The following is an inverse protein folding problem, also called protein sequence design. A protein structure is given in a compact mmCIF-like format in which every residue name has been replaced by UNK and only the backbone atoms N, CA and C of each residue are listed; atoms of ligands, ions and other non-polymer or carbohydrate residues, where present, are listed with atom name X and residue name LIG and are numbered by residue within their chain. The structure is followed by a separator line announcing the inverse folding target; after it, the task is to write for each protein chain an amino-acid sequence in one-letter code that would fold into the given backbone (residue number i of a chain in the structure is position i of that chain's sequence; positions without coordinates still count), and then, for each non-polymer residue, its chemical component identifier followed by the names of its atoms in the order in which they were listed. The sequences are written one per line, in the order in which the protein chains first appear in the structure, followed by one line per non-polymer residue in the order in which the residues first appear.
data_IF_852476378186
#
_entry.id   IF_852476378186
#
_cell.length_a   1.000
_cell.length_b   1.000
_cell.length_c   1.000
_cell.angle_alpha   90.00
_cell.angle_beta   90.00
_cell.angle_gamma   90.00
#
_symmetry.space_group_name_H-M   'P 1'
#
loop_
_entity.id
_entity.type
_entity.pdbx_description
1 polymer ?
#
# COMPACT_ATOMS: atom_id res chain seq x y z
N UNK A 1 -10.29 18.07 -2.82
CA UNK A 1 -9.75 18.33 -1.28
C UNK A 1 -11.23 18.70 -0.33
N UNK A 2 -11.24 17.78 0.82
CA UNK A 2 -12.11 17.49 1.69
C UNK A 2 -11.86 18.59 2.82
N UNK A 3 -10.98 19.46 3.03
CA UNK A 3 -10.52 20.40 4.24
C UNK A 3 -11.50 20.93 4.58
N UNK A 4 -12.20 20.26 6.05
CA UNK A 4 -13.25 20.93 6.86
C UNK A 4 -14.54 20.15 6.99
N UNK A 5 -14.68 19.40 6.19
CA UNK A 5 -16.15 18.39 5.77
C UNK A 5 -16.09 17.56 6.54
N UNK A 6 -15.11 16.74 6.83
CA UNK A 6 -15.12 15.30 8.46
C UNK A 6 -14.14 15.88 9.73
N UNK A 7 -15.33 15.83 10.57
CA UNK A 7 -15.19 16.05 11.42
C UNK A 7 -15.58 15.36 12.59
N UNK A 8 -15.52 15.19 14.04
CA UNK A 8 -15.18 14.20 14.96
C UNK A 8 -16.27 14.82 16.25
N UNK A 9 -17.13 13.97 16.69
CA UNK A 9 -17.78 14.23 18.24
C UNK A 9 -17.08 13.09 18.94
N UNK A 10 -16.36 13.51 19.89
CA UNK A 10 -15.39 12.91 20.85
C UNK A 10 -14.47 11.63 20.25
N UNK A 11 -14.80 10.51 20.66
CA UNK A 11 -13.56 10.19 20.18
C UNK A 11 -14.35 8.70 19.11
N UNK A 12 -15.93 8.67 19.06
CA UNK A 12 -16.68 7.66 18.93
C UNK A 12 -17.41 8.16 17.40
N UNK A 13 -17.17 9.26 17.32
CA UNK A 13 -18.42 9.74 16.10
C UNK A 13 -17.33 10.37 15.10
N UNK A 14 -17.62 9.94 13.94
CA UNK A 14 -17.26 10.78 12.52
C UNK A 14 -17.94 11.13 12.00
N UNK A 15 -18.00 12.56 11.63
CA UNK A 15 -19.53 13.31 11.07
C UNK A 15 -18.58 13.61 9.26
N UNK A 16 -19.39 13.72 8.06
CA UNK A 16 -19.27 14.39 7.24
C UNK A 16 -20.50 15.32 7.23
N UNK A 17 -19.99 16.75 7.54
CA UNK A 17 -20.60 17.97 7.53
C UNK A 17 -20.95 18.65 6.28
N UNK A 18 -22.46 19.02 5.81
CA UNK A 18 -22.42 19.80 5.08
C UNK A 18 -23.50 20.62 5.03
N UNK A 19 -23.12 22.12 5.16
CA UNK A 19 -23.68 22.94 6.03
C UNK A 19 -24.13 22.90 7.71
N UNK A 20 -25.51 22.73 7.38
CA UNK A 20 -26.38 23.00 8.94
C UNK A 20 -26.87 21.42 8.86
N UNK A 21 -26.38 19.93 8.51
CA UNK A 21 -26.46 18.56 8.15
C UNK A 21 -25.30 17.52 8.62
N UNK A 22 -24.91 16.75 9.31
CA UNK A 22 -24.12 16.23 8.55
C UNK A 22 -24.47 14.53 8.25
N UNK A 23 -23.89 13.54 7.90
CA UNK A 23 -24.24 11.92 8.12
C UNK A 23 -22.90 11.46 8.55
N UNK A 24 -23.41 10.91 10.04
CA UNK A 24 -22.50 9.98 10.54
C UNK A 24 -21.61 8.78 9.62
N UNK A 25 -20.94 9.03 9.78
CA UNK A 25 -19.63 7.83 8.25
C UNK A 25 -19.75 6.60 8.81
N UNK A 26 -20.19 6.13 9.81
CA UNK A 26 -19.68 4.98 10.48
C UNK A 26 -21.40 4.24 10.19
N UNK A 27 -22.21 4.50 10.60
CA UNK A 27 -24.13 4.18 10.25
C UNK A 27 -24.25 4.36 9.11
N UNK A 28 -23.82 5.80 8.70
CA UNK A 28 -24.75 6.32 7.63
C UNK A 28 -26.06 7.26 7.60
N UNK A 29 -26.22 7.39 8.74
CA UNK A 29 -27.21 8.04 9.37
C UNK A 29 -27.11 9.85 9.43
N UNK A 30 -28.09 10.34 9.03
CA UNK A 30 -28.18 11.65 9.01
C UNK A 30 -28.13 11.97 10.64
N UNK A 31 -27.24 13.45 10.67
CA UNK A 31 -27.65 13.97 12.09
C UNK A 31 -27.54 14.99 12.03
N UNK A 32 -28.78 15.74 13.01
CA UNK A 32 -29.72 17.12 13.16
C UNK A 32 -30.58 17.17 14.09
N UNK A 33 -29.93 17.99 15.07
CA UNK A 33 -29.01 19.19 14.74
C UNK A 33 -27.55 18.43 14.72
N UNK A 34 -26.42 19.37 14.62
CA UNK A 34 -24.92 19.20 14.31
C UNK A 34 -25.18 19.51 16.02
N UNK A 35 -23.95 18.55 16.41
CA UNK A 35 -23.17 18.57 17.92
C UNK A 35 -22.68 19.60 17.64
N UNK A 36 -22.42 20.60 19.27
CA UNK A 36 -21.51 21.86 19.28
C UNK A 36 -20.16 21.26 19.86
N UNK A 37 -19.52 20.31 20.21
CA UNK A 37 -18.77 19.68 20.47
C UNK A 37 -18.25 19.27 19.04
N UNK A 38 -17.52 19.57 17.65
CA UNK A 38 -16.90 19.21 16.88
C UNK A 38 -15.52 19.35 16.52
N UNK A 39 -14.75 18.95 16.56
CA UNK A 39 -13.15 18.73 15.99
C UNK A 39 -12.69 18.71 14.59
N UNK A 40 -12.12 18.71 13.79
CA UNK A 40 -11.96 18.98 12.03
C UNK A 40 -11.03 18.03 12.27
N UNK A 41 -11.29 16.67 11.37
CA UNK A 41 -10.38 15.62 11.17
C UNK A 41 -9.70 16.97 10.19
N UNK A 42 -8.12 16.17 10.67
CA UNK A 42 -6.58 16.89 9.70
C UNK A 42 -6.42 15.37 8.86
N UNK A 43 -6.93 14.98 7.71
CA UNK A 43 -6.29 13.73 7.12
C UNK A 43 -4.66 14.62 6.96
N UNK A 44 -3.88 13.99 8.00
CA UNK A 44 -2.12 13.46 7.71
C UNK A 44 -2.03 12.25 6.82
N UNK A 45 -0.32 12.42 6.36
CA UNK A 45 -0.14 11.58 5.31
C UNK A 45 -0.06 10.09 5.92
N UNK A 46 -0.43 9.77 7.32
CA UNK A 46 -0.15 8.56 7.90
C UNK A 46 -1.71 7.78 7.71
N UNK A 47 -2.72 8.77 7.71
CA UNK A 47 -3.84 8.22 8.12
C UNK A 47 -3.90 7.83 6.50
N UNK A 48 -3.63 8.78 5.34
CA UNK A 48 -3.85 8.73 4.55
C UNK A 48 -2.99 7.10 3.55
N UNK A 49 -1.79 6.69 4.47
CA UNK A 49 -1.22 5.89 4.28
C UNK A 49 -2.16 4.48 4.62
N UNK A 50 -1.93 4.42 5.62
CA UNK A 50 -3.27 3.54 6.47
C UNK A 50 -4.66 2.93 5.42
N UNK A 51 -5.09 4.22 5.32
CA UNK A 51 -6.30 3.93 4.68
C UNK A 51 -5.82 3.21 2.90
N UNK A 52 -4.93 3.54 2.41
CA UNK A 52 -4.47 3.01 1.15
C UNK A 52 -3.86 1.15 1.75
N UNK A 53 -3.39 1.37 2.49
CA UNK A 53 -3.04 -0.54 2.82
C UNK A 53 -4.01 -0.97 2.96
N UNK A 54 -5.08 -0.39 4.08
CA UNK A 54 -6.39 -1.39 4.40
C UNK A 54 -7.37 -1.62 2.77
N UNK A 55 -7.26 -0.43 1.75
CA UNK A 55 -8.24 -0.40 0.27
C UNK A 55 -7.25 -1.68 -0.37
N UNK A 56 -5.88 -1.76 -0.31
CA UNK A 56 -5.14 -2.56 -0.80
C UNK A 56 -5.71 -3.70 -0.72
N UNK A 57 -5.47 -4.52 0.58
CA UNK A 57 -5.54 -5.63 1.67
C UNK A 57 -7.35 -5.92 1.01
N UNK A 58 -8.02 -5.03 0.67
CA UNK A 58 -9.45 -5.68 0.15
C UNK A 58 -9.53 -6.43 -0.97
N UNK A 59 -8.97 -5.30 -1.59
CA UNK A 59 -8.91 -5.17 -3.23
C UNK A 59 -7.60 -6.72 -3.65
N UNK A 60 -6.61 -7.09 -3.02
CA UNK A 60 -6.32 -7.95 -3.16
C UNK A 60 -6.51 -9.21 -2.74
N UNK A 61 -7.75 -9.36 -1.78
CA UNK A 61 -8.53 -10.47 -1.50
C UNK A 61 -10.00 -10.58 -2.22
N UNK A 62 -10.60 -9.62 -2.74
CA UNK A 62 -11.52 -9.76 -3.56
C UNK A 62 -11.70 -11.30 -4.36
N UNK A 63 -13.39 -11.34 -4.55
CA UNK A 63 -13.56 -13.02 -5.26
C UNK A 63 -13.51 -12.22 -6.60
N UNK A 64 -13.38 -11.30 -7.31
CA UNK A 64 -13.18 -10.94 -8.97
C UNK A 64 -11.96 -11.29 -8.75
N UNK A 65 -11.71 -11.77 -9.67
CA UNK A 65 -10.23 -11.54 -10.41
C UNK A 65 -9.89 -10.08 -11.06
N UNK A 66 -10.70 -9.54 -11.79
CA UNK A 66 -10.51 -8.62 -12.24
C UNK A 66 -10.22 -7.58 -11.14
N UNK A 67 -10.53 -7.11 -9.99
CA UNK A 67 -10.52 -6.25 -9.13
C UNK A 67 -9.00 -6.50 -8.85
N UNK A 68 -8.95 -8.28 -8.22
CA UNK A 68 -7.40 -8.51 -7.23
C UNK A 68 -6.36 -8.19 -8.94
N UNK A 69 -6.24 -8.50 -10.01
CA UNK A 69 -5.29 -8.06 -10.82
C UNK A 69 -5.27 -6.64 -11.17
N UNK A 70 -6.08 -5.69 -11.04
CA UNK A 70 -5.93 -4.24 -11.19
C UNK A 70 -5.31 -3.75 -9.92
N UNK A 71 -5.75 -4.19 -9.16
CA UNK A 71 -5.00 -3.91 -7.47
C UNK A 71 -3.20 -4.44 -7.83
N UNK A 72 -3.04 -6.04 -7.80
CA UNK A 72 -1.61 -6.07 -8.50
C UNK A 72 -0.69 -5.18 -9.12
N UNK A 73 -1.58 -5.03 -10.23
CA UNK A 73 -0.92 -3.43 -10.79
C UNK A 73 -0.63 -2.06 -10.43
N UNK A 74 -1.78 -1.94 -9.86
CA UNK A 74 -1.46 -0.63 -8.75
C UNK A 74 0.11 -0.67 -8.33
N UNK A 75 -0.10 -1.74 -7.58
CA UNK A 75 0.86 -1.99 -6.52
C UNK A 75 2.72 -1.72 -7.28
N UNK A 76 2.32 -2.20 -8.35
CA UNK A 76 3.69 -2.44 -9.23
C UNK A 76 4.50 -1.03 -9.35
N UNK A 77 3.46 0.14 -9.06
CA UNK A 77 4.06 1.43 -9.55
C UNK A 77 4.09 2.06 -7.64
N UNK A 78 4.37 1.69 -6.87
CA UNK A 78 4.25 2.64 -5.06
C UNK A 78 4.18 1.92 -4.13
N UNK A 79 4.26 0.30 -4.01
CA UNK A 79 4.25 -0.59 -2.67
C UNK A 79 5.47 -0.03 -2.09
N UNK A 80 5.06 -0.11 -0.57
CA UNK A 80 5.79 0.54 0.50
C UNK A 80 6.11 -0.85 1.49
N UNK A 81 6.61 -0.98 2.53
CA UNK A 81 7.06 -2.47 3.41
C UNK A 81 5.91 -2.01 4.12
N UNK A 82 4.95 -1.43 4.37
CA UNK A 82 3.73 -1.26 5.20
C UNK A 82 2.87 -2.44 4.49
N UNK A 83 2.64 -2.73 3.55
CA UNK A 83 1.70 -3.82 2.20
C UNK A 83 2.39 -4.96 2.26
N UNK A 84 3.65 -5.31 2.53
CA UNK A 84 4.27 -6.89 2.67
C UNK A 84 3.28 -7.58 3.40
N UNK A 85 2.84 -7.61 4.80
CA UNK A 85 1.87 -8.28 4.85
C UNK A 85 0.36 -8.64 4.58
N UNK A 86 -0.31 -7.66 3.37
CA UNK A 86 -1.56 -8.04 2.66
C UNK A 86 -0.79 -8.55 1.51
N UNK A 87 0.03 -8.27 0.89
CA UNK A 87 0.59 -8.83 -0.06
C UNK A 87 1.07 -10.50 -0.10
N UNK A 88 2.01 -10.77 1.13
CA UNK A 88 2.04 -12.26 2.00
C UNK A 88 0.71 -12.62 1.92
N UNK A 89 -0.82 -12.31 2.42
CA UNK A 89 -2.15 -12.61 2.31
C UNK A 89 -2.46 -13.01 1.54
N UNK A 90 -2.45 -12.17 0.25
CA UNK A 90 -3.26 -12.69 -1.07
C UNK A 90 -2.29 -13.57 -1.52
N UNK A 91 -0.50 -13.68 -1.63
CA UNK A 91 -0.13 -14.59 -2.29
C UNK A 91 -0.41 -16.11 -1.60
N UNK A 92 -0.57 -16.13 -0.54
CA UNK A 92 -0.92 -17.41 -0.15
C UNK A 92 -2.40 -18.21 -0.12
N UNK A 93 -3.11 -17.29 -0.89
CA UNK A 93 -4.54 -17.54 -1.30
C UNK A 93 -4.96 -17.73 -2.66
N UNK A 94 -3.54 -16.25 -3.37
CA UNK A 94 -4.12 -16.80 -5.12
C UNK A 94 -3.97 -18.02 -5.69
N UNK A 95 -4.81 -18.13 -6.79
CA UNK A 95 -4.71 -19.05 -7.65
C UNK A 95 -4.33 -18.79 -8.82
N UNK A 96 -4.62 -17.94 -9.39
CA UNK A 96 -4.40 -17.12 -10.25
C UNK A 96 -2.52 -16.65 -11.09
N UNK A 97 -2.08 -17.50 -12.06
CA UNK A 97 -0.42 -17.15 -12.05
C UNK A 97 -0.05 -16.22 -12.40
N UNK A 98 -0.93 -14.73 -12.75
CA UNK A 98 -0.73 -14.15 -13.76
C UNK A 98 -0.75 -13.28 -12.29
N UNK A 99 -1.51 -13.05 -11.45
CA UNK A 99 -1.38 -11.87 -10.52
C UNK A 99 -0.75 -12.82 -9.56
N UNK A 100 -0.37 -13.92 -8.88
CA UNK A 100 0.96 -14.08 -8.26
C UNK A 100 2.30 -14.01 -9.16
N UNK A 101 2.37 -13.54 -10.20
CA UNK A 101 3.85 -13.19 -10.77
C UNK A 101 3.66 -11.87 -10.31
N UNK A 102 3.05 -11.10 -10.31
CA UNK A 102 2.94 -9.46 -9.91
C UNK A 102 3.36 -9.23 -8.69
N UNK A 103 2.35 -10.19 -7.73
CA UNK A 103 2.52 -10.21 -6.06
C UNK A 103 3.82 -10.52 -5.84
N UNK A 104 4.74 -11.73 -6.61
CA UNK A 104 6.10 -12.06 -6.33
C UNK A 104 7.18 -11.23 -6.33
N UNK A 105 6.39 -10.31 -7.64
CA UNK A 105 7.61 -8.96 -8.19
C UNK A 105 7.24 -8.26 -7.45
N UNK A 106 6.14 -7.53 -6.37
CA UNK A 106 6.25 -6.15 -5.79
C UNK A 106 6.87 -6.55 -4.94
N UNK A 107 6.82 -8.26 -4.01
CA UNK A 107 7.34 -8.20 -2.71
C UNK A 107 8.89 -8.09 -3.13
N UNK A 108 9.08 -8.61 -3.66
CA UNK A 108 10.63 -8.57 -4.03
C UNK A 108 11.15 -7.26 -4.57
N UNK A 109 10.80 -6.51 -5.11
CA UNK A 109 10.54 -5.19 -5.59
C UNK A 109 11.09 -4.50 -4.20
N UNK A 110 9.77 -4.52 -3.24
CA UNK A 110 10.04 -3.92 -1.73
C UNK A 110 11.39 -4.68 -0.95
N UNK A 111 11.28 -5.93 -1.02
CA UNK A 111 12.54 -6.20 -0.61
C UNK A 111 13.77 -6.01 -0.43
N UNK A 112 13.90 -5.82 -2.00
CA UNK A 112 15.61 -4.88 -2.13
C UNK A 112 16.11 -4.24 -1.35
N UNK A 113 15.00 -3.16 -0.55
CA UNK A 113 16.20 -2.21 0.13
C UNK A 113 16.22 -3.07 1.98
N UNK A 114 15.49 -4.11 1.76
CA UNK A 114 15.61 -4.60 3.54
C UNK A 114 16.95 -4.59 4.09
N UNK A 115 16.84 -3.95 5.76
CA UNK A 115 18.26 -4.12 6.12
C UNK A 115 18.87 -5.56 6.46
N UNK A 116 17.83 -6.99 5.81
CA UNK A 116 18.06 -8.14 5.73
C UNK A 116 18.91 -8.65 4.62
N UNK A 117 20.57 -8.96 4.36
CA UNK A 117 20.79 -9.61 3.34
C UNK A 117 20.35 -10.60 2.85
N UNK A 118 19.64 -11.47 3.48
CA UNK A 118 19.40 -13.16 2.89
C UNK A 118 17.58 -12.87 2.12
N UNK A 119 17.14 -11.72 2.98
CA UNK A 119 16.09 -11.23 2.60
C UNK A 119 16.07 -10.14 0.82
N UNK A 120 17.17 -9.43 0.80
CA UNK A 120 17.72 -8.80 -0.24
C UNK A 120 18.08 -9.62 -1.23
N UNK A 121 19.04 -10.73 -1.16
CA UNK A 121 19.62 -11.75 -2.03
C UNK A 121 18.47 -12.74 -2.51
N UNK A 122 17.29 -13.08 -1.79
CA UNK A 122 16.30 -13.77 -2.55
C UNK A 122 15.15 -12.89 -3.34
N UNK A 123 15.20 -11.62 -2.64
CA UNK A 123 14.38 -10.95 -3.97
C UNK A 123 15.03 -10.72 -4.75
N UNK A 124 16.32 -10.50 -5.07
CA UNK A 124 17.37 -10.57 -6.07
C UNK A 124 17.18 -11.30 -7.00
N UNK A 125 17.05 -12.71 -6.34
CA UNK A 125 16.70 -13.78 -6.97
C UNK A 125 15.09 -14.23 -7.75
N UNK A 126 14.11 -13.77 -7.28
CA UNK A 126 13.06 -14.00 -8.03
C UNK A 126 12.84 -12.41 -8.57
N UNK A 127 13.42 -11.50 -8.57
CA UNK A 127 13.54 -10.47 -9.78
C UNK A 127 14.33 -11.03 -11.03
N UNK A 128 15.32 -11.61 -11.06
CA UNK A 128 16.60 -12.28 -11.66
C UNK A 128 15.89 -13.34 -12.48
N UNK A 129 14.82 -14.13 -11.98
CA UNK A 129 14.14 -14.73 -12.91
C UNK A 129 12.70 -14.19 -13.84
N UNK A 130 12.52 -13.23 -13.49
CA UNK A 130 11.29 -12.18 -13.95
C UNK A 130 11.84 -12.15 -15.64
N UNK A 131 11.13 -12.18 -16.16
CA UNK A 131 10.97 -11.68 -18.05
C UNK A 131 10.70 -10.26 -18.19
N UNK A 132 10.02 -9.48 -16.63
CA UNK A 132 9.78 -8.35 -17.17
C UNK A 132 10.62 -7.41 -17.08
N UNK A 133 10.49 -6.31 -17.77
CA UNK A 133 11.72 -5.12 -18.22
C UNK A 133 11.81 -4.17 -17.14
N UNK A 134 11.01 -3.49 -16.23
CA UNK A 134 10.69 -2.94 -14.76
C UNK A 134 12.09 -3.88 -13.85
N UNK A 135 11.99 -5.27 -13.82
CA UNK A 135 13.10 -6.08 -12.85
C UNK A 135 14.55 -5.70 -13.44
N UNK A 136 14.82 -5.01 -14.48
CA UNK A 136 15.82 -5.08 -15.27
C UNK A 136 16.59 -4.25 -14.76
N UNK A 137 15.58 -2.52 -14.77
CA UNK A 137 16.09 -1.38 -14.14
C UNK A 137 15.66 -1.04 -12.70
N UNK A 138 14.97 -2.22 -11.97
CA UNK A 138 15.64 -2.38 -10.67
C UNK A 138 16.82 -2.41 -10.15
N UNK A 139 17.56 -3.92 -10.89
CA UNK A 139 18.78 -4.39 -10.42
C UNK A 139 19.92 -3.54 -11.08
N UNK A 140 19.67 -2.98 -11.74
CA UNK A 140 20.43 -1.68 -12.62
C UNK A 140 20.73 -0.79 -11.30
N UNK A 141 19.34 -0.49 -10.99
CA UNK A 141 19.63 0.65 -9.90
C UNK A 141 20.85 0.17 -8.44
N UNK A 142 20.59 -1.08 -8.01
CA UNK A 142 21.44 -1.60 -7.13
C UNK A 142 22.94 -1.56 -7.45
N UNK A 143 23.14 -1.78 -8.80
CA UNK A 143 24.84 -1.45 -9.25
C UNK A 143 25.35 -0.28 -9.32
N UNK A 144 24.47 0.89 -9.08
CA UNK A 144 24.37 2.47 -9.36
C UNK A 144 25.42 2.03 -8.03
N UNK A 145 26.97 3.74 -8.09
CA UNK A 145 28.12 4.01 -7.34
C UNK A 145 27.45 5.19 -6.86
N UNK A 146 27.34 5.40 -5.75
CA UNK A 146 26.83 6.41 -4.72
C UNK A 146 28.28 6.89 -4.03
N UNK A 147 29.38 7.14 -5.15
CA UNK A 147 30.86 8.12 -4.82
C UNK A 147 31.85 6.54 -4.97
N UNK A 148 32.58 6.29 -3.39
CA UNK A 148 33.15 4.98 -3.62
C UNK A 148 32.50 3.75 -3.05
N UNK A 149 31.06 3.93 -2.92
CA UNK A 149 30.47 3.27 -2.66
C UNK A 149 29.30 2.57 -3.39
N UNK A 150 28.76 1.67 -3.92
CA UNK A 150 27.59 0.86 -4.58
C UNK A 150 26.05 0.77 -3.66
N UNK A 151 24.85 1.00 -4.28
CA UNK A 151 23.60 1.16 -3.61
C UNK A 151 23.43 -0.13 -2.65
N UNK A 152 23.89 -1.33 -3.33
CA UNK A 152 24.05 -2.75 -2.63
C UNK A 152 25.53 -2.37 -1.28
N UNK A 153 25.18 -2.59 -0.31
CA UNK A 153 26.41 -1.99 0.62
C UNK A 153 26.99 -3.33 1.10
N UNK A 154 26.57 -4.76 0.27
CA UNK A 154 27.27 -5.92 0.73
C UNK A 154 28.15 -6.46 -0.52
N UNK A 155 28.96 -6.74 -0.89
CA UNK A 155 29.79 -6.93 -2.05
C UNK A 155 29.71 -8.23 -2.39
N UNK A 156 29.03 -9.72 -1.51
CA UNK A 156 28.83 -10.77 -2.07
C UNK A 156 27.20 -10.53 -2.71
N UNK A 157 26.61 -9.55 -2.54
CA UNK A 157 24.83 -9.27 -3.13
C UNK A 157 25.21 -9.13 -4.10
#
# INVERSE_FOLDING_TARGET
MLDGEVQTVGDAQILLVKGDTATDLLTGKAVTPLPENRDDVVINNRIRKELRTAIAALKLTAPERAIRLAAARELQTGADEELLPAIGTALAKETDDEIKSLLLLTQASIQLTSKDKNTRLAAIRTLAESSNSTTKTLLLGELEQNGDTFAEPDADV
#
